data_IF_473387092919
#
_entry.id   IF_473387092919
#
_cell.length_a   1.000
_cell.length_b   1.000
_cell.length_c   1.000
_cell.angle_alpha   90.00
_cell.angle_beta   90.00
_cell.angle_gamma   90.00
#
_symmetry.space_group_name_H-M   'P 1'
#
loop_
_entity.id
_entity.type
_entity.pdbx_description
1 polymer ?
#
# COMPACT_ATOMS: atom_id res chain seq x y z
N UNK A 1 7.75 -18.36 1.40
CA UNK A 1 7.83 -17.11 1.75
C UNK A 1 6.00 -16.74 1.78
N UNK A 2 5.15 -16.85 0.93
CA UNK A 2 3.83 -17.23 0.80
C UNK A 2 2.88 -17.84 1.31
N UNK A 3 3.13 -19.24 1.38
CA UNK A 3 2.89 -20.10 2.24
C UNK A 3 3.26 -19.85 3.87
N UNK A 4 3.67 -19.43 4.18
CA UNK A 4 4.06 -18.81 5.21
C UNK A 4 2.99 -18.33 6.14
N UNK A 5 2.71 -16.95 4.97
CA UNK A 5 1.76 -16.03 5.26
C UNK A 5 0.93 -16.60 5.69
N UNK A 6 -0.07 -17.86 4.71
CA UNK A 6 -1.31 -18.13 4.34
C UNK A 6 -1.58 -18.79 5.41
N UNK A 7 -0.32 -19.68 6.33
CA UNK A 7 -0.16 -20.92 7.32
C UNK A 7 -0.48 -20.19 8.60
N UNK A 8 0.30 -18.33 8.63
CA UNK A 8 -0.04 -17.49 9.84
C UNK A 8 -1.26 -17.23 9.98
N UNK A 9 -1.92 -16.60 8.54
CA UNK A 9 -3.57 -16.22 8.48
C UNK A 9 -4.74 -17.25 9.04
N UNK A 10 -3.95 -18.45 8.52
CA UNK A 10 -5.05 -20.07 9.20
C UNK A 10 -4.65 -19.94 10.71
N UNK A 11 -3.38 -20.02 10.86
CA UNK A 11 -3.44 -20.36 12.66
C UNK A 11 -4.07 -19.03 13.20
N UNK A 12 -4.18 -17.84 12.98
CA UNK A 12 -5.11 -16.86 13.90
C UNK A 12 -6.32 -17.10 13.23
N UNK A 13 -6.61 -17.30 12.84
CA UNK A 13 -8.28 -17.87 12.34
C UNK A 13 -8.93 -19.09 13.32
N UNK A 14 -8.28 -19.87 13.32
CA UNK A 14 -8.11 -21.03 14.25
C UNK A 14 -8.37 -20.90 15.63
N UNK A 15 -7.22 -19.90 16.09
CA UNK A 15 -7.09 -19.55 17.05
C UNK A 15 -8.28 -18.28 17.65
N UNK A 16 -9.11 -18.14 16.73
CA UNK A 16 -10.07 -16.94 17.05
C UNK A 16 -9.73 -15.04 17.44
N UNK A 17 -8.23 -15.12 16.36
CA UNK A 17 -7.74 -13.80 16.37
C UNK A 17 -8.01 -13.42 14.88
N UNK A 18 -8.26 -12.20 15.24
CA UNK A 18 -8.84 -11.49 13.90
C UNK A 18 -7.43 -10.71 13.38
N UNK A 19 -6.97 -10.88 12.04
CA UNK A 19 -5.80 -10.29 11.55
C UNK A 19 -6.24 -9.02 10.51
N UNK A 20 -6.45 -7.64 11.11
CA UNK A 20 -7.11 -6.54 10.42
C UNK A 20 -6.32 -6.44 9.37
N UNK A 21 -4.57 -6.56 9.38
CA UNK A 21 -3.68 -6.03 8.27
C UNK A 21 -2.52 -7.06 8.29
N UNK A 22 -1.84 -7.19 6.66
CA UNK A 22 -0.40 -7.67 6.55
C UNK A 22 0.41 -6.64 5.67
N UNK A 23 1.53 -6.30 6.22
CA UNK A 23 2.14 -5.74 5.72
C UNK A 23 3.24 -6.89 4.94
N UNK A 24 3.42 -6.55 3.69
CA UNK A 24 5.02 -7.34 3.07
C UNK A 24 5.99 -6.57 2.34
N UNK A 25 6.63 -6.59 3.00
CA UNK A 25 8.20 -5.93 2.77
C UNK A 25 9.31 -6.36 2.53
N UNK A 26 9.75 -6.99 0.58
CA UNK A 26 9.49 -6.37 0.04
C UNK A 26 8.33 -7.48 -1.37
N UNK A 27 7.65 -7.15 -2.13
CA UNK A 27 7.14 -7.98 -2.71
C UNK A 27 7.90 -9.00 -3.82
N UNK A 28 8.63 -8.38 -4.25
CA UNK A 28 9.89 -8.77 -5.32
C UNK A 28 10.21 -10.73 -4.38
N UNK A 29 10.16 -10.47 -3.23
CA UNK A 29 11.28 -12.08 -2.52
C UNK A 29 10.02 -12.99 -2.05
N UNK A 30 8.42 -12.74 -3.03
CA UNK A 30 7.29 -13.33 -2.71
C UNK A 30 7.43 -14.78 -4.27
N UNK A 31 8.52 -13.85 -5.46
CA UNK A 31 8.19 -14.33 -6.90
C UNK A 31 9.85 -14.94 -6.97
N UNK A 32 10.25 -15.81 -7.83
CA UNK A 32 11.68 -16.71 -8.27
C UNK A 32 12.12 -15.01 -9.23
N UNK A 33 11.41 -14.96 -9.90
CA UNK A 33 12.01 -13.86 -11.34
C UNK A 33 11.09 -12.57 -11.33
N UNK A 34 10.82 -11.49 -10.79
CA UNK A 34 9.86 -10.59 -10.72
C UNK A 34 9.19 -10.02 -12.80
N UNK A 35 10.08 -10.35 -13.47
CA UNK A 35 9.57 -10.67 -14.81
C UNK A 35 8.97 -11.56 -15.37
N UNK A 36 8.99 -12.99 -14.93
CA UNK A 36 8.10 -14.03 -15.44
C UNK A 36 6.57 -13.42 -15.17
N UNK A 37 5.62 -13.35 -16.13
CA UNK A 37 4.41 -13.32 -16.04
C UNK A 37 3.51 -13.90 -15.13
N UNK A 38 3.72 -15.53 -15.48
CA UNK A 38 2.90 -16.33 -15.14
C UNK A 38 3.04 -16.42 -13.22
N UNK A 39 4.49 -16.38 -12.74
CA UNK A 39 4.49 -16.40 -11.64
C UNK A 39 4.13 -15.24 -10.46
N UNK A 40 4.35 -14.00 -11.29
CA UNK A 40 3.62 -12.72 -10.59
C UNK A 40 2.37 -12.59 -10.75
N UNK A 41 1.71 -13.38 -11.97
CA UNK A 41 0.12 -12.93 -11.99
C UNK A 41 -0.70 -13.93 -11.19
N UNK A 42 0.02 -15.06 -10.61
CA UNK A 42 -0.54 -16.43 -9.76
C UNK A 42 -0.20 -15.76 -8.36
N UNK A 43 0.86 -14.71 -8.14
CA UNK A 43 1.18 -14.47 -6.66
C UNK A 43 0.23 -13.11 -6.67
N UNK A 44 -0.18 -12.22 -7.26
CA UNK A 44 -0.72 -11.31 -7.06
C UNK A 44 -2.28 -11.86 -7.40
N UNK A 45 -2.78 -13.08 -7.85
CA UNK A 45 -4.33 -13.34 -7.67
C UNK A 45 -4.27 -14.41 -5.96
N UNK A 46 -3.10 -14.87 -5.46
CA UNK A 46 -2.99 -15.18 -4.14
C UNK A 46 -3.16 -14.25 -3.35
N UNK A 47 -2.45 -13.12 -3.08
CA UNK A 47 -2.35 -12.34 -2.57
C UNK A 47 -4.32 -11.60 -2.33
N UNK A 48 -4.30 -11.56 -3.48
CA UNK A 48 -6.34 -11.21 -3.66
C UNK A 48 -7.04 -12.18 -2.99
N UNK A 49 -6.96 -13.09 -3.08
CA UNK A 49 -7.80 -14.81 -2.33
C UNK A 49 -7.34 -14.69 -1.02
N UNK A 50 -6.41 -14.53 -0.26
CA UNK A 50 -5.65 -14.49 1.10
C UNK A 50 -6.62 -13.40 1.72
N UNK A 51 -6.24 -11.99 1.23
CA UNK A 51 -7.54 -10.80 1.54
C UNK A 51 -8.77 -11.17 1.62
N UNK A 52 -9.64 -11.83 0.78
CA UNK A 52 -10.71 -12.05 0.78
C UNK A 52 -11.20 -12.98 1.92
N UNK A 53 -10.64 -14.51 1.74
CA UNK A 53 -10.76 -15.11 2.87
C UNK A 53 -10.67 -14.59 3.79
N UNK A 54 -9.65 -14.22 4.10
CA UNK A 54 -9.44 -13.86 5.97
C UNK A 54 -9.67 -12.59 6.04
N UNK A 55 -10.54 -11.68 4.98
CA UNK A 55 -11.21 -10.19 5.39
C UNK A 55 -10.03 -9.31 5.81
N UNK A 56 -8.73 -9.67 5.84
CA UNK A 56 -7.71 -8.65 6.00
C UNK A 56 -7.10 -8.13 4.54
N UNK A 57 -6.33 -6.60 5.09
CA UNK A 57 -6.05 -5.44 4.34
C UNK A 57 -4.48 -5.72 4.02
N UNK A 58 -4.31 -6.54 2.89
CA UNK A 58 -2.72 -6.63 2.41
C UNK A 58 -2.35 -5.23 1.91
N UNK A 59 -0.69 -4.64 2.88
CA UNK A 59 -0.19 -3.73 2.16
C UNK A 59 1.25 -4.37 1.55
N UNK A 60 1.69 -3.90 0.53
CA UNK A 60 3.00 -4.86 -0.18
C UNK A 60 3.79 -3.13 -0.03
N UNK A 61 4.86 -3.60 -0.45
CA UNK A 61 6.20 -2.74 -0.41
C UNK A 61 7.12 -3.08 -1.22
N UNK A 62 6.97 -2.03 -2.35
CA UNK A 62 7.64 -2.20 -3.71
C UNK A 62 8.76 -1.42 -3.98
N UNK A 63 10.09 -1.44 -4.91
CA UNK A 63 10.91 -0.48 -5.25
C UNK A 63 10.36 -0.01 -6.74
N UNK A 64 10.54 1.48 -6.85
CA UNK A 64 10.69 1.95 -8.19
C UNK A 64 11.91 1.81 -9.05
N UNK A 65 11.72 1.18 -10.39
CA UNK A 65 12.43 1.27 -11.34
C UNK A 65 13.16 3.00 -11.33
N UNK A 66 14.39 3.01 -11.39
CA UNK A 66 15.19 4.28 -11.63
C UNK A 66 15.01 4.77 -12.88
N UNK A 67 14.40 5.31 -13.09
CA UNK A 67 13.98 6.36 -14.84
C UNK A 67 12.90 6.65 -14.41
N UNK A 68 12.63 7.35 -15.90
CA UNK A 68 11.55 8.13 -16.35
C UNK A 68 10.28 7.92 -15.80
N UNK A 69 9.92 6.10 -15.80
CA UNK A 69 8.60 5.54 -16.48
C UNK A 69 7.99 5.38 -14.56
N UNK A 70 9.14 5.68 -13.55
CA UNK A 70 8.12 5.20 -12.20
C UNK A 70 7.80 4.57 -11.46
N UNK A 71 7.70 3.36 -12.33
CA UNK A 71 6.98 2.27 -12.44
C UNK A 71 7.14 0.61 -11.54
N UNK A 72 6.82 0.77 -10.88
CA UNK A 72 7.23 -1.16 -10.03
C UNK A 72 8.14 -2.12 -11.09
N UNK A 73 8.97 -2.44 -9.70
CA UNK A 73 10.14 -2.92 -10.88
C UNK A 73 9.26 -4.33 -11.84
N UNK A 74 9.63 -4.37 -13.21
CA UNK A 74 8.74 -5.51 -13.58
C UNK A 74 7.87 -5.65 -14.33
N UNK A 75 6.97 -6.89 -14.29
CA UNK A 75 6.03 -7.79 -14.73
C UNK A 75 5.21 -7.36 -12.96
N UNK A 76 5.63 -7.64 -12.09
CA UNK A 76 5.59 -7.96 -11.04
C UNK A 76 4.56 -6.38 -10.38
N UNK A 77 5.43 -5.86 -10.65
CA UNK A 77 4.91 -4.09 -10.07
C UNK A 77 3.81 -3.76 -11.14
N UNK A 78 4.04 -4.09 -12.42
CA UNK A 78 2.78 -3.55 -13.06
C UNK A 78 1.14 -4.25 -13.26
N UNK A 79 1.09 -5.04 -12.52
CA UNK A 79 0.18 -6.52 -11.83
C UNK A 79 -0.13 -6.27 -10.54
N UNK A 80 0.44 -5.57 -9.58
CA UNK A 80 0.33 -4.93 -8.01
C UNK A 80 -0.26 -3.78 -8.36
N UNK A 81 0.17 -2.64 -8.94
CA UNK A 81 -0.68 -1.42 -9.58
C UNK A 81 -2.31 -1.34 -10.20
N UNK A 82 -1.99 -2.30 -10.73
CA UNK A 82 -3.40 -2.89 -11.66
C UNK A 82 -4.56 -3.43 -10.89
N UNK A 83 -4.14 -4.05 -9.87
CA UNK A 83 -4.82 -5.11 -8.92
C UNK A 83 -4.89 -4.17 -7.52
N UNK A 84 -4.46 -3.00 -7.07
CA UNK A 84 -4.39 -2.46 -5.86
C UNK A 84 -5.59 -1.49 -5.75
N UNK A 85 -6.11 -1.73 -4.82
CA UNK A 85 -7.18 -0.51 -4.31
C UNK A 85 -6.85 1.17 -4.52
N UNK A 86 -5.56 1.16 -3.77
CA UNK A 86 -5.21 2.27 -3.53
C UNK A 86 -3.31 1.64 -3.75
N UNK A 87 -2.72 2.75 -4.87
CA UNK A 87 -0.89 2.95 -4.87
C UNK A 87 -0.29 4.10 -4.53
N UNK A 88 0.38 4.38 -2.90
CA UNK A 88 0.87 5.21 -2.40
C UNK A 88 2.31 5.38 -2.95
N UNK A 89 2.40 6.46 -3.43
CA UNK A 89 4.04 6.95 -3.86
C UNK A 89 4.93 7.53 -2.14
N UNK A 90 5.82 7.42 -2.39
CA UNK A 90 7.09 8.09 -0.98
C UNK A 90 8.48 8.40 -1.89
N UNK A 91 8.23 9.52 -2.06
CA UNK A 91 8.83 10.38 -2.66
C UNK A 91 10.24 11.39 -1.89
N UNK A 92 10.90 11.65 -1.91
CA UNK A 92 12.03 12.23 -0.52
C UNK A 92 11.71 14.16 -1.43
N UNK A 93 11.69 14.93 -0.63
CA UNK A 93 11.30 16.00 -0.53
C UNK A 93 12.35 16.72 -1.31
N UNK A 94 12.23 17.50 -2.73
CA UNK A 94 13.15 18.16 -3.41
C UNK A 94 14.14 19.43 -2.50
N UNK A 95 12.72 20.19 -1.50
CA UNK A 95 13.49 21.31 -0.99
C UNK A 95 14.10 21.07 0.56
N UNK A 96 13.31 20.11 1.41
CA UNK A 96 13.53 19.52 2.53
C UNK A 96 13.90 18.27 2.29
N UNK A 97 15.24 18.22 2.74
CA UNK A 97 15.96 16.01 2.39
C UNK A 97 15.63 15.53 3.54
N UNK A 98 15.16 16.02 4.68
CA UNK A 98 14.40 15.72 6.07
C UNK A 98 12.68 14.91 5.77
N UNK A 99 12.54 15.62 4.76
CA UNK A 99 11.12 15.33 4.67
C UNK A 99 10.71 14.10 3.47
N UNK A 100 9.84 13.24 3.69
CA UNK A 100 8.93 12.54 2.47
C UNK A 100 7.51 13.05 2.31
N UNK A 101 7.43 12.78 0.98
CA UNK A 101 6.28 13.34 0.06
C UNK A 101 5.38 12.02 -0.07
N UNK A 102 4.32 11.95 0.44
CA UNK A 102 3.55 10.98 0.40
C UNK A 102 2.29 11.29 -1.24
N UNK A 103 2.20 10.75 -1.63
CA UNK A 103 1.54 11.03 -2.51
C UNK A 103 0.58 9.49 -3.27
N UNK A 104 -1.21 9.91 -3.56
CA UNK A 104 -2.29 8.90 -3.49
C UNK A 104 -1.93 9.12 -5.28
N UNK A 105 -0.62 8.13 -5.71
CA UNK A 105 -0.53 7.66 -7.61
C UNK A 105 -1.96 7.43 -8.07
N UNK A 106 -2.64 6.52 -7.00
CA UNK A 106 -3.99 5.63 -7.63
C UNK A 106 -5.02 5.56 -6.42
N UNK A 107 -6.30 5.35 -6.84
CA UNK A 107 -6.96 5.15 -5.78
C UNK A 107 -8.49 4.69 -6.59
N UNK A 108 -9.03 3.65 -6.42
CA UNK A 108 -10.22 3.36 -7.06
C UNK A 108 -11.36 3.83 -6.29
N UNK A 109 -11.14 4.27 -4.64
CA UNK A 109 -12.08 5.09 -4.58
C UNK A 109 -11.60 6.67 -4.31
N UNK A 110 -12.16 7.46 -2.91
CA UNK A 110 -11.64 8.74 -3.46
C UNK A 110 -10.08 8.90 -3.05
N UNK A 111 -9.12 9.64 -3.11
CA UNK A 111 -7.69 9.98 -3.24
C UNK A 111 -7.93 10.28 -2.10
N UNK A 112 -6.78 10.67 -1.10
CA UNK A 112 -6.15 11.70 -0.14
C UNK A 112 -5.28 12.66 -0.84
N UNK A 113 -5.42 13.68 0.10
CA UNK A 113 -4.30 14.72 -0.32
C UNK A 113 -2.96 14.31 0.03
N UNK A 114 -1.97 15.10 -1.02
CA UNK A 114 -0.88 15.13 -1.11
C UNK A 114 -0.29 15.47 1.18
N UNK A 115 0.53 14.83 1.63
CA UNK A 115 1.31 15.06 2.70
C UNK A 115 2.50 15.22 2.42
N UNK A 116 3.41 15.58 3.46
CA UNK A 116 4.44 15.15 4.15
C UNK A 116 4.94 14.92 5.74
N UNK A 117 6.36 14.08 5.76
CA UNK A 117 5.92 13.47 7.09
C UNK A 117 7.68 13.31 7.46
N UNK A 118 8.25 13.65 8.56
CA UNK A 118 9.68 13.37 8.98
C UNK A 118 9.94 12.57 10.12
N UNK A 119 11.20 12.33 10.10
CA UNK A 119 11.39 11.12 11.32
C UNK A 119 11.74 11.86 12.47
N UNK A 120 11.27 11.88 13.71
CA UNK A 120 11.83 12.47 14.74
C UNK A 120 12.74 11.69 15.71
N UNK A 121 13.79 12.18 16.22
CA UNK A 121 14.84 11.57 17.14
C UNK A 121 14.61 9.99 17.77
N UNK A 122 13.57 9.93 17.85
CA UNK A 122 13.00 8.47 18.60
C UNK A 122 12.53 7.31 16.97
N UNK A 123 12.50 7.61 16.18
CA UNK A 123 12.49 6.79 14.60
C UNK A 123 11.18 6.71 14.43
N UNK A 124 10.13 7.71 14.96
CA UNK A 124 8.97 7.96 14.69
C UNK A 124 8.39 8.66 13.87
N UNK A 125 7.52 8.59 12.32
CA UNK A 125 7.25 9.45 11.53
C UNK A 125 6.21 10.74 12.16
N UNK A 126 6.45 11.57 12.08
CA UNK A 126 5.22 13.00 11.92
C UNK A 126 5.18 13.14 11.14
N UNK A 127 4.00 14.31 10.54
CA UNK A 127 3.52 14.83 9.82
C UNK A 127 4.14 16.60 9.86
N UNK A 128 4.48 16.82 8.55
CA UNK A 128 5.39 18.14 8.79
C UNK A 128 4.62 19.05 7.75
N UNK A 129 4.38 20.34 7.95
CA UNK A 129 3.54 21.41 7.31
C UNK A 129 3.02 21.72 7.48
N UNK A 130 1.87 22.38 7.09
CA UNK A 130 0.46 22.58 7.59
C UNK A 130 -0.28 21.70 7.88
N UNK A 131 -0.36 21.75 9.65
CA UNK A 131 -1.55 20.71 10.24
C UNK A 131 -2.65 20.58 9.24
N UNK A 132 -2.98 19.40 8.49
CA UNK A 132 -4.40 18.84 8.23
C UNK A 132 -5.17 19.06 9.63
N UNK A 133 -5.85 19.52 10.25
CA UNK A 133 -6.65 18.69 11.27
C UNK A 133 -7.47 17.71 10.55
N UNK A 134 -7.33 16.47 11.04
CA UNK A 134 -8.29 15.28 10.41
C UNK A 134 -10.01 15.59 10.41
N UNK A 135 -9.94 16.19 11.18
CA UNK A 135 -11.56 16.89 12.04
C UNK A 135 -12.14 17.93 11.56
N UNK A 136 -11.49 18.64 10.93
CA UNK A 136 -11.85 19.90 9.84
C UNK A 136 -12.57 19.00 8.22
N UNK A 137 -12.20 18.10 8.33
CA UNK A 137 -12.72 17.49 6.86
C UNK A 137 -13.82 16.17 6.83
N UNK A 138 -13.88 15.75 8.33
CA UNK A 138 -15.12 15.11 8.77
C UNK A 138 -16.62 15.87 8.57
N UNK A 139 -16.54 16.71 7.40
CA UNK A 139 -18.18 17.39 7.10
C UNK A 139 -18.98 16.35 6.73
N UNK A 140 -19.77 15.32 7.08
CA UNK A 140 -20.98 14.55 6.50
C UNK A 140 -21.25 15.29 5.40
N UNK A 141 -21.12 14.66 3.71
CA UNK A 141 -21.59 15.14 2.57
C UNK A 141 -23.01 15.16 2.55
N UNK A 142 -23.90 15.97 3.27
CA UNK A 142 -25.35 15.72 2.92
C UNK A 142 -25.40 15.44 1.43
N UNK A 143 -26.06 13.90 1.33
CA UNK A 143 -26.52 13.69 -0.05
C UNK A 143 -27.68 14.63 -0.46
N UNK A 144 -27.29 15.52 -1.08
CA UNK A 144 -28.25 16.07 -2.20
C UNK A 144 -29.45 15.38 -3.09
N UNK A 145 -30.65 15.30 -2.72
CA UNK A 145 -31.21 14.21 -3.68
C UNK A 145 -31.54 14.77 -5.08
N UNK A 146 -30.98 13.63 -5.98
CA UNK A 146 -30.70 14.36 -7.22
C UNK A 146 -31.77 14.14 -7.63
N UNK A 147 -32.83 15.83 -8.36
CA UNK A 147 -33.81 16.34 -8.73
C UNK A 147 -33.93 15.52 -10.29
#
# INVERSE_FOLDING_TARGET
RLEFIEWTLQQNKENKKETGIVFIDGAADLVADVNDLQSCNEMVAKLMKLSTTYNCHIMVVMHQNFGSTKLGTGHLGSFLEKKAETVIELELNTTNKDWVTVLCRRSRGFPFDTFSFSINEFGLPFVVGEIYDPLEYFVPRTLTPNK
#
